data_IF_363175046849
#
_entry.id   IF_363175046849
#
_cell.length_a   1.000
_cell.length_b   1.000
_cell.length_c   1.000
_cell.angle_alpha   90.00
_cell.angle_beta   90.00
_cell.angle_gamma   90.00
#
_symmetry.space_group_name_H-M   'P 1'
#
loop_
_entity.id
_entity.type
_entity.pdbx_description
1 polymer ?
#
# COMPACT_ATOMS: atom_id res chain seq x y z
N UNK A 1 4.78 -16.47 -11.87
CA UNK A 1 5.68 -15.99 -10.81
C UNK A 1 5.82 -16.62 -9.63
N UNK A 2 7.33 -16.25 -9.35
CA UNK A 2 7.59 -17.20 -8.01
C UNK A 2 7.08 -16.06 -7.08
N UNK A 3 6.48 -16.52 -5.60
CA UNK A 3 6.34 -15.34 -4.19
C UNK A 3 7.96 -15.23 -3.63
N UNK A 4 8.61 -13.91 -3.60
CA UNK A 4 9.84 -14.22 -3.17
C UNK A 4 9.61 -13.32 -1.42
N UNK A 5 8.30 -12.95 -1.03
CA UNK A 5 8.39 -12.53 -0.14
C UNK A 5 6.89 -12.19 0.37
N UNK A 6 6.13 -12.15 1.70
CA UNK A 6 4.46 -11.76 1.91
C UNK A 6 4.95 -10.98 3.28
N UNK A 7 4.49 -9.83 3.34
CA UNK A 7 4.07 -9.31 4.46
C UNK A 7 2.72 -8.83 4.43
N UNK A 8 1.80 -9.17 5.85
CA UNK A 8 0.52 -9.42 5.69
C UNK A 8 1.02 -8.31 7.09
N UNK A 9 -0.30 -7.08 6.54
CA UNK A 9 -0.41 -6.11 7.97
C UNK A 9 -1.98 -6.08 8.60
N UNK A 10 -1.63 -5.81 10.08
CA UNK A 10 -2.38 -5.47 10.72
C UNK A 10 -2.79 -3.94 10.96
N UNK A 11 -3.59 -2.91 10.63
CA UNK A 11 -3.62 -1.81 11.26
C UNK A 11 -3.87 -1.49 11.99
N UNK A 12 -4.67 -2.39 13.40
CA UNK A 12 -5.13 -2.75 14.67
C UNK A 12 -3.63 -2.28 15.26
N UNK A 13 -3.30 -1.07 16.02
CA UNK A 13 -2.16 -0.67 17.19
C UNK A 13 -3.07 -0.31 18.44
N UNK A 14 -2.18 -1.55 19.32
CA UNK A 14 -3.18 -1.31 21.04
C UNK A 14 -2.44 0.02 21.03
N UNK A 15 -1.09 0.34 21.15
CA UNK A 15 -0.64 1.34 22.09
C UNK A 15 -0.85 2.63 21.23
N UNK A 16 -1.79 2.83 19.99
CA UNK A 16 -2.07 4.22 19.31
C UNK A 16 -3.85 4.25 19.30
N UNK A 17 -4.18 4.87 20.10
CA UNK A 17 -5.59 5.35 20.24
C UNK A 17 -6.27 5.70 18.93
N UNK A 18 -5.85 6.28 18.10
CA UNK A 18 -6.53 6.22 16.42
C UNK A 18 -6.02 5.36 15.58
N UNK A 19 -5.30 3.96 15.60
CA UNK A 19 -5.44 3.26 14.83
C UNK A 19 -6.09 1.91 15.82
N UNK A 20 -7.59 2.03 15.88
CA UNK A 20 -7.98 1.36 16.64
C UNK A 20 -9.20 0.21 15.79
N UNK A 21 -8.99 -0.09 14.53
CA UNK A 21 -9.77 -0.58 13.77
C UNK A 21 -8.90 -1.83 12.75
N UNK A 22 -9.08 -2.93 13.20
CA UNK A 22 -8.89 -4.76 12.22
C UNK A 22 -8.57 -4.43 10.73
N UNK A 23 -8.88 -3.12 10.06
CA UNK A 23 -8.32 -3.21 8.68
C UNK A 23 -7.38 -3.73 8.50
N UNK A 24 -6.84 -4.90 7.49
CA UNK A 24 -5.73 -5.57 7.11
C UNK A 24 -5.34 -5.22 5.72
N UNK A 25 -4.32 -5.19 5.30
CA UNK A 25 -3.20 -5.05 3.99
C UNK A 25 -2.49 -6.38 3.63
N UNK A 26 -2.37 -6.10 2.51
CA UNK A 26 -0.96 -7.53 2.51
C UNK A 26 -0.09 -6.64 0.84
N UNK A 27 0.98 -6.71 1.10
CA UNK A 27 2.39 -7.05 0.31
C UNK A 27 2.99 -7.69 -0.04
N UNK A 28 2.80 -8.40 -1.14
CA UNK A 28 3.76 -9.22 -1.89
C UNK A 28 4.70 -9.14 -3.06
N UNK A 29 5.73 -9.64 -2.85
CA UNK A 29 7.05 -9.38 -3.83
C UNK A 29 7.07 -10.82 -4.23
N UNK A 30 6.70 -10.52 -5.98
CA UNK A 30 6.80 -11.02 -6.99
C UNK A 30 7.70 -11.95 -8.22
N UNK A 31 8.44 -12.68 -8.27
CA UNK A 31 9.55 -12.68 -9.66
C UNK A 31 8.89 -13.70 -10.35
N UNK A 32 8.81 -12.44 -11.70
CA UNK A 32 8.65 -12.59 -12.70
C UNK A 32 9.39 -14.36 -13.62
N UNK A 33 9.03 -15.11 -14.11
CA UNK A 33 10.16 -16.25 -14.16
C UNK A 33 9.09 -16.53 -15.82
N UNK A 34 10.17 -16.59 -16.88
CA UNK A 34 10.26 -17.21 -18.43
C UNK A 34 10.24 -18.20 -18.51
N UNK A 35 9.87 -19.42 -18.96
CA UNK A 35 9.52 -20.36 -18.87
C UNK A 35 9.63 -21.36 -20.28
N UNK A 36 10.51 -22.07 -20.39
CA UNK A 36 10.43 -23.19 -22.13
C UNK A 36 10.71 -24.36 -21.58
N UNK A 37 9.74 -25.43 -22.20
CA UNK A 37 9.87 -26.67 -22.01
C UNK A 37 10.13 -26.72 -20.27
N UNK A 38 9.12 -26.40 -19.91
CA UNK A 38 9.49 -26.59 -18.24
C UNK A 38 10.49 -26.18 -17.61
N UNK A 39 11.89 -25.56 -18.32
CA UNK A 39 12.58 -24.50 -17.83
C UNK A 39 12.42 -23.06 -17.99
N UNK A 40 13.37 -22.81 -16.56
CA UNK A 40 13.20 -21.30 -16.26
C UNK A 40 14.43 -20.78 -17.12
N UNK A 41 13.81 -19.90 -18.47
CA UNK A 41 15.19 -19.42 -19.43
C UNK A 41 15.69 -17.91 -18.78
N UNK A 42 14.68 -17.20 -18.02
CA UNK A 42 14.83 -15.72 -17.81
C UNK A 42 14.26 -15.05 -16.99
N UNK A 43 14.65 -14.35 -15.43
CA UNK A 43 14.12 -14.08 -14.85
C UNK A 43 13.64 -11.86 -14.81
N UNK A 44 12.37 -11.84 -14.93
CA UNK A 44 12.35 -10.11 -15.15
C UNK A 44 12.52 -9.45 -13.97
N UNK A 45 11.96 -8.25 -14.05
CA UNK A 45 12.34 -7.33 -12.73
C UNK A 45 11.09 -7.86 -11.81
N UNK A 46 12.11 -7.59 -10.53
CA UNK A 46 10.53 -7.87 -9.00
C UNK A 46 9.25 -6.96 -9.36
N UNK A 47 8.00 -7.41 -8.98
CA UNK A 47 6.92 -6.88 -9.04
C UNK A 47 6.36 -7.09 -7.71
N UNK A 48 6.26 -5.33 -7.05
CA UNK A 48 5.58 -5.97 -5.27
C UNK A 48 4.16 -5.45 -5.37
N UNK A 49 2.96 -6.18 -5.22
CA UNK A 49 1.98 -6.03 -5.33
C UNK A 49 1.24 -5.91 -3.83
N UNK A 50 0.87 -4.67 -3.73
CA UNK A 50 -0.20 -4.19 -2.92
C UNK A 50 -1.38 -4.27 -2.95
N UNK A 51 -2.28 -4.73 -2.04
CA UNK A 51 -4.26 -4.49 -1.50
C UNK A 51 -4.53 -4.17 -0.63
N UNK A 52 -5.46 -3.49 -0.05
CA UNK A 52 -6.02 -3.47 1.07
C UNK A 52 -7.39 -2.80 0.81
N UNK A 53 -8.04 -3.06 1.95
CA UNK A 53 -9.45 -2.18 2.28
C UNK A 53 -9.43 -1.13 3.62
N UNK A 54 -9.27 -0.15 3.14
CA UNK A 54 -9.01 1.24 4.27
C UNK A 54 -10.46 1.21 4.98
N UNK A 55 -10.51 1.85 6.17
CA UNK A 55 -11.89 2.20 6.74
C UNK A 55 -12.85 2.98 5.75
N UNK A 56 -13.72 1.88 6.32
CA UNK A 56 -15.19 2.94 5.67
C UNK A 56 -15.51 4.21 6.41
N UNK A 57 -15.48 4.55 7.58
CA UNK A 57 -16.08 5.18 8.46
C UNK A 57 -15.57 6.63 7.29
N UNK A 58 -16.44 7.85 7.16
CA UNK A 58 -16.43 8.88 6.33
C UNK A 58 -15.93 10.39 7.29
N UNK A 59 -16.20 9.73 8.71
CA UNK A 59 -15.28 10.97 9.48
C UNK A 59 -14.41 10.85 10.16
N UNK A 60 -13.06 9.47 9.88
CA UNK A 60 -12.21 8.99 10.58
C UNK A 60 -11.29 8.94 8.95
N UNK A 61 -11.28 10.24 8.75
CA UNK A 61 -9.84 10.02 7.11
C UNK A 61 -8.81 10.25 7.85
N UNK A 62 -8.32 11.12 9.12
CA UNK A 62 -7.27 10.79 9.98
C UNK A 62 -7.25 9.22 10.03
N UNK A 63 -7.70 8.01 10.36
CA UNK A 63 -7.24 6.97 10.29
C UNK A 63 -6.96 6.23 8.83
N UNK A 64 -7.79 6.32 8.20
CA UNK A 64 -7.10 5.66 6.60
C UNK A 64 -6.36 6.72 6.23
N UNK A 65 -5.78 7.90 6.54
CA UNK A 65 -4.48 8.50 6.38
C UNK A 65 -3.41 7.45 6.77
N UNK A 66 -3.75 7.08 8.16
CA UNK A 66 -2.50 6.29 8.95
C UNK A 66 -2.65 5.01 8.09
N UNK A 67 -3.76 4.22 8.25
CA UNK A 67 -3.25 3.18 7.58
C UNK A 67 -3.02 2.94 6.27
N UNK A 68 -3.45 3.93 5.44
CA UNK A 68 -2.39 4.36 3.88
C UNK A 68 -0.74 4.09 3.99
N UNK A 69 -0.73 5.53 5.50
CA UNK A 69 1.01 5.63 5.52
C UNK A 69 1.71 4.34 5.83
N UNK A 70 1.06 3.23 6.87
CA UNK A 70 1.88 2.18 7.27
C UNK A 70 1.26 1.35 6.09
N UNK A 71 0.63 0.79 4.85
CA UNK A 71 0.93 0.48 3.77
C UNK A 71 1.87 1.27 2.83
N UNK A 72 2.47 2.27 2.81
CA UNK A 72 2.63 2.57 2.00
C UNK A 72 4.57 2.65 2.44
N UNK A 73 4.85 2.71 3.39
CA UNK A 73 5.85 2.13 4.68
C UNK A 73 7.13 0.93 4.06
N UNK A 74 5.74 -0.04 3.74
CA UNK A 74 6.16 -1.89 3.68
C UNK A 74 6.40 -1.60 2.30
N UNK A 75 5.36 -1.15 1.29
CA UNK A 75 6.01 -0.92 0.35
C UNK A 75 7.19 -0.07 0.21
N UNK A 76 7.53 1.11 0.25
CA UNK A 76 8.88 1.55 0.58
C UNK A 76 10.15 0.69 1.09
N UNK A 77 9.50 -0.10 2.01
CA UNK A 77 10.50 -1.28 2.79
C UNK A 77 11.34 -2.37 1.49
N UNK A 78 10.08 -2.82 0.81
CA UNK A 78 10.50 -3.65 0.01
C UNK A 78 11.04 -3.50 -1.10
N UNK A 79 10.76 -2.46 -1.88
CA UNK A 79 11.86 -1.82 -3.20
C UNK A 79 12.78 -1.20 -2.72
N UNK A 80 12.92 -0.72 -1.11
CA UNK A 80 14.24 -0.52 -0.75
C UNK A 80 15.42 -1.56 -0.75
N UNK A 81 14.56 -2.83 -0.60
CA UNK A 81 15.34 -3.79 -0.31
C UNK A 81 15.74 -4.74 -1.71
N UNK A 82 15.00 -4.30 -2.60
CA UNK A 82 15.22 -4.90 -4.28
C UNK A 82 16.63 -4.17 -4.68
N UNK A 83 16.05 -2.26 -4.12
CA UNK A 83 17.32 -1.74 -4.34
C UNK A 83 18.58 -2.11 -4.03
N UNK A 84 18.49 -2.47 -2.73
CA UNK A 84 19.69 -2.85 -2.18
C UNK A 84 20.60 -3.99 -2.72
N UNK A 85 19.71 -4.77 -3.72
CA UNK A 85 20.18 -6.09 -4.34
C UNK A 85 20.66 -5.47 -5.96
N UNK A 86 20.42 -4.10 -6.26
CA UNK A 86 20.79 -3.70 -7.78
C UNK A 86 19.24 -3.91 -8.60
N UNK A 87 18.50 -4.54 -8.13
CA UNK A 87 16.97 -4.49 -8.60
C UNK A 87 16.03 -3.08 -8.88
N UNK A 88 15.34 -3.16 -9.79
CA UNK A 88 14.56 -2.31 -10.18
C UNK A 88 12.93 -2.74 -9.81
N UNK A 89 12.40 -2.32 -8.95
CA UNK A 89 11.04 -2.99 -8.41
C UNK A 89 9.82 -2.01 -8.97
N UNK A 90 9.26 -3.12 -9.51
CA UNK A 90 7.62 -2.16 -10.51
C UNK A 90 6.26 -2.81 -8.97
N UNK A 91 6.07 -1.61 -9.01
CA UNK A 91 4.92 -1.58 -7.95
C UNK A 91 3.00 -1.67 -8.50
N UNK A 92 2.24 -2.24 -7.87
CA UNK A 92 0.82 -2.15 -8.43
C UNK A 92 0.23 -2.10 -6.75
N UNK A 93 -0.82 -1.10 -6.36
CA UNK A 93 -1.10 -1.32 -5.71
C UNK A 93 -3.00 -1.06 -5.90
N UNK A 94 -3.61 -1.84 -5.40
CA UNK A 94 -4.81 -2.08 -5.24
C UNK A 94 -5.89 -2.25 -4.06
N UNK A 95 -7.22 -1.87 -4.25
CA UNK A 95 -7.96 -2.23 -2.98
C UNK A 95 -9.11 -1.03 -3.01
N UNK A 96 -9.57 -0.98 -1.98
CA UNK A 96 -10.46 -0.46 -1.79
C UNK A 96 -9.62 0.67 -1.02
N UNK A 97 -9.96 1.69 -0.96
CA UNK A 97 -9.35 3.00 -0.21
C UNK A 97 -10.48 3.84 0.31
N UNK A 98 -11.77 3.82 0.45
CA UNK A 98 -12.86 4.61 0.55
C UNK A 98 -12.83 6.38 0.35
N UNK A 99 -12.26 6.33 -0.67
CA UNK A 99 -12.24 7.48 -0.65
C UNK A 99 -12.79 8.02 -2.49
N UNK A 100 -13.21 9.05 -2.69
CA UNK A 100 -13.87 9.46 -4.46
C UNK A 100 -12.20 10.00 -5.02
N UNK A 101 -11.83 10.29 -6.18
CA UNK A 101 -11.16 10.83 -6.92
C UNK A 101 -11.24 12.68 -6.32
N UNK A 102 -9.78 13.04 -6.33
CA UNK A 102 -10.07 14.64 -5.94
C UNK A 102 -10.02 15.06 -4.25
N UNK A 103 -10.15 13.97 -3.88
CA UNK A 103 -9.65 13.75 -2.13
C UNK A 103 -8.54 14.50 -1.71
N UNK A 104 -8.45 14.44 -0.94
CA UNK A 104 -7.01 14.51 -0.01
C UNK A 104 -5.81 13.48 0.14
N UNK A 105 -6.92 11.65 -0.13
CA UNK A 105 -5.95 10.75 0.20
C UNK A 105 -5.49 10.25 -0.80
N UNK A 106 -6.61 10.60 -1.96
CA UNK A 106 -6.44 10.40 -3.22
C UNK A 106 -5.19 11.18 -3.94
N UNK A 107 -5.14 12.44 -3.25
CA UNK A 107 -4.21 13.66 -3.80
C UNK A 107 -2.72 12.49 -3.07
N UNK A 108 -2.87 12.72 -1.92
CA UNK A 108 -1.33 11.58 -1.74
C UNK A 108 -1.02 10.78 -2.62
N UNK A 109 -1.47 9.54 -2.89
CA UNK A 109 -1.25 8.46 -3.28
C UNK A 109 -0.64 8.82 -4.96
N UNK A 110 -1.77 9.59 -6.08
CA UNK A 110 -1.20 10.36 -7.51
C UNK A 110 0.18 11.38 -7.07
N UNK A 111 0.23 12.25 -6.45
CA UNK A 111 0.65 13.11 -6.13
C UNK A 111 2.16 12.97 -4.95
N UNK A 112 1.97 11.75 -4.87
CA UNK A 112 3.00 11.79 -3.39
C UNK A 112 3.31 12.64 -2.30
N UNK A 113 2.34 13.33 -2.35
CA UNK A 113 2.66 14.98 -1.16
C UNK A 113 1.13 15.15 -0.75
N UNK A 114 0.61 15.67 0.70
CA UNK A 114 -0.15 16.31 1.45
C UNK A 114 0.14 17.33 1.99
N UNK A 115 -0.97 18.49 1.98
CA UNK A 115 -0.51 19.31 3.24
C UNK A 115 -1.68 18.67 4.15
N UNK A 116 -1.62 18.76 5.53
CA UNK A 116 -2.59 18.56 6.23
C UNK A 116 -2.59 19.46 7.14
N UNK A 117 -2.08 20.34 7.57
CA UNK A 117 -2.29 21.18 8.73
C UNK A 117 -3.55 22.18 8.17
N UNK A 118 -4.80 22.47 9.42
CA UNK A 118 -5.69 22.26 9.94
C UNK A 118 -6.82 21.82 8.84
N UNK A 119 -6.13 20.69 8.19
CA UNK A 119 -7.15 19.72 7.60
C UNK A 119 -8.31 18.92 8.07
N UNK A 120 -9.58 19.07 8.55
CA UNK A 120 -10.84 18.33 9.06
C UNK A 120 -10.60 16.83 8.89
N UNK A 121 -10.15 16.09 9.57
CA UNK A 121 -10.48 14.41 9.57
C UNK A 121 -11.45 13.98 8.27
N UNK A 122 -12.30 14.31 8.88
CA UNK A 122 -13.78 13.70 7.41
C UNK A 122 -13.48 14.75 6.70
N UNK A 123 -12.50 15.66 5.87
CA UNK A 123 -12.47 16.16 4.79
C UNK A 123 -11.33 15.24 3.88
N UNK A 124 -10.68 14.26 4.68
CA UNK A 124 -9.46 13.53 3.73
C UNK A 124 -9.32 12.56 3.00
N UNK A 125 -11.10 11.95 3.22
CA UNK A 125 -11.35 10.54 2.36
C UNK A 125 -12.75 10.62 2.38
N UNK A 126 -13.44 11.06 2.03
CA UNK A 126 -14.93 11.27 1.44
C UNK A 126 -15.10 10.38 0.39
N UNK A 127 -16.04 9.61 0.77
CA UNK A 127 -16.77 9.19 -0.29
C UNK A 127 -18.59 9.10 0.15
N UNK A 128 -18.98 8.66 -1.53
CA UNK A 128 -20.63 8.78 -0.96
C UNK A 128 -21.15 7.81 -0.22
#
# INVERSE_FOLDING_TARGET
>A
FAEVAVTKLEFFRPEMEMLDRHNVGIVLLLQPLVVQEAVVTAVGPPLCVANTHLLFNPKRGDVKLAQLAILLAEIDAVIKSCKAKGEHCNVVVCGDFNSVPHMPLHQLIITGELYYQGLPANMVGKHK
#
